data_IF_006431764949
#
_entry.id   IF_006431764949
#
_cell.length_a   1.000
_cell.length_b   1.000
_cell.length_c   1.000
_cell.angle_alpha   90.00
_cell.angle_beta   90.00
_cell.angle_gamma   90.00
#
_symmetry.space_group_name_H-M   'P 1'
#
loop_
_entity.id
_entity.type
_entity.pdbx_description
1 polymer ?
#
# COMPACT_ATOMS: atom_id res chain seq x y z
N UNK A 1 -27.49 7.24 -1.69
CA UNK A 1 -26.87 7.57 -0.52
C UNK A 1 -26.33 6.30 0.08
N UNK A 2 -24.77 7.01 0.89
CA UNK A 2 -24.10 5.63 1.39
C UNK A 2 -24.98 5.73 3.21
N UNK A 3 -25.05 4.11 3.61
CA UNK A 3 -25.45 3.78 4.48
C UNK A 3 -24.46 4.66 5.92
N UNK A 4 -25.24 4.77 6.85
CA UNK A 4 -25.06 5.99 8.16
C UNK A 4 -23.27 4.81 8.79
N UNK A 5 -23.94 3.33 8.89
CA UNK A 5 -22.68 2.30 9.16
C UNK A 5 -21.49 2.68 8.26
N UNK A 6 -22.02 2.73 7.09
CA UNK A 6 -20.27 2.78 6.01
C UNK A 6 -19.53 4.06 6.03
N UNK A 7 -20.54 5.32 6.66
CA UNK A 7 -19.83 7.13 7.07
C UNK A 7 -18.85 6.63 7.92
N UNK A 8 -19.55 5.91 9.28
CA UNK A 8 -18.47 5.62 10.54
C UNK A 8 -17.25 5.45 10.29
N UNK A 9 -17.26 4.12 9.57
CA UNK A 9 -16.13 3.04 9.05
C UNK A 9 -15.25 4.27 8.16
N UNK A 10 -16.08 4.85 7.11
CA UNK A 10 -15.05 5.55 6.70
C UNK A 10 -14.05 7.15 7.21
N UNK A 11 -15.08 7.25 8.54
CA UNK A 11 -14.54 8.38 9.02
C UNK A 11 -13.13 7.86 10.28
N UNK A 12 -14.19 6.94 10.30
CA UNK A 12 -12.78 6.12 11.79
C UNK A 12 -11.66 5.51 11.10
N UNK A 13 -11.43 5.29 10.27
CA UNK A 13 -10.59 4.62 9.20
C UNK A 13 -9.60 5.70 8.67
N UNK A 14 -10.11 7.06 8.31
CA UNK A 14 -9.35 8.30 7.64
C UNK A 14 -8.56 8.86 8.63
N UNK A 15 -9.45 8.35 10.09
CA UNK A 15 -8.49 9.35 11.40
C UNK A 15 -7.45 8.55 11.51
N UNK A 16 -7.69 6.69 11.36
CA UNK A 16 -6.40 5.92 11.53
C UNK A 16 -5.08 7.01 10.49
N UNK A 17 -5.53 6.87 9.19
CA UNK A 17 -4.58 6.70 8.27
C UNK A 17 -3.90 8.47 8.38
N UNK A 18 -4.90 9.02 8.92
CA UNK A 18 -4.69 10.46 8.89
C UNK A 18 -4.35 10.97 10.43
N UNK A 19 -3.36 10.33 11.38
CA UNK A 19 -3.65 11.74 12.66
C UNK A 19 -2.87 12.59 12.56
N UNK A 20 -3.21 13.48 13.86
CA UNK A 20 -2.69 15.00 13.71
C UNK A 20 -1.36 14.87 13.86
N UNK A 21 -0.60 14.01 14.70
CA UNK A 21 0.77 13.80 14.58
C UNK A 21 1.18 12.43 13.70
N UNK A 22 0.96 12.83 12.20
CA UNK A 22 1.54 11.64 11.21
C UNK A 22 2.83 11.85 11.07
N UNK A 23 3.07 10.80 11.19
CA UNK A 23 4.56 10.49 10.37
C UNK A 23 5.07 10.89 9.23
N UNK A 24 6.29 11.57 8.95
CA UNK A 24 7.06 12.33 7.68
C UNK A 24 6.97 11.36 6.72
N UNK A 25 7.36 11.63 5.18
CA UNK A 25 7.33 11.53 4.28
C UNK A 25 8.27 9.83 4.59
N UNK A 26 9.83 10.58 4.92
CA UNK A 26 11.10 10.17 5.78
C UNK A 26 10.63 8.92 6.39
N UNK A 27 9.95 8.74 7.80
CA UNK A 27 9.29 8.30 8.55
C UNK A 27 8.58 7.10 8.16
N UNK A 28 7.76 7.51 6.96
CA UNK A 28 6.77 6.48 6.48
C UNK A 28 7.76 5.87 5.75
N UNK A 29 8.91 6.11 4.79
CA UNK A 29 9.44 5.26 4.18
C UNK A 29 10.55 4.03 5.35
N UNK A 30 10.92 4.59 6.23
CA UNK A 30 11.45 3.87 7.54
C UNK A 30 10.95 2.49 7.52
N UNK A 31 9.59 3.50 8.14
CA UNK A 31 8.50 2.46 8.34
C UNK A 31 8.17 1.11 7.01
N UNK A 32 7.81 1.14 6.30
CA UNK A 32 7.83 0.66 4.64
C UNK A 32 8.56 -0.45 4.60
N UNK A 33 10.16 0.09 4.49
CA UNK A 33 11.52 -0.46 4.72
C UNK A 33 11.62 -1.57 6.00
N UNK A 34 11.06 -1.35 6.88
CA UNK A 34 10.92 -2.25 8.38
C UNK A 34 10.31 -3.48 8.10
N UNK A 35 8.81 -2.91 7.66
CA UNK A 35 7.82 -3.44 7.40
C UNK A 35 7.82 -4.78 6.15
N UNK A 36 8.40 -4.11 5.16
CA UNK A 36 8.77 -5.10 3.65
C UNK A 36 9.94 -6.36 3.98
N UNK A 37 11.32 -5.80 5.13
CA UNK A 37 11.70 -7.13 5.51
C UNK A 37 11.33 -7.65 6.38
N UNK A 38 10.04 -7.67 7.40
CA UNK A 38 9.47 -8.49 8.46
C UNK A 38 8.50 -9.25 7.59
N UNK A 39 8.13 -8.63 6.71
CA UNK A 39 6.86 -9.49 5.69
C UNK A 39 7.70 -10.17 4.75
N UNK A 40 8.83 -9.73 4.11
CA UNK A 40 9.85 -11.22 2.90
C UNK A 40 9.87 -12.04 4.54
N UNK A 41 10.43 -11.54 5.82
CA UNK A 41 11.07 -12.86 6.21
C UNK A 41 9.81 -13.86 6.66
N UNK A 42 8.91 -13.47 7.44
CA UNK A 42 7.47 -14.29 7.55
C UNK A 42 7.28 -15.53 5.96
N UNK A 43 7.62 -14.36 4.99
CA UNK A 43 7.20 -15.37 4.12
C UNK A 43 7.97 -16.64 3.21
N UNK A 44 9.66 -16.24 3.77
CA UNK A 44 10.86 -17.29 3.75
C UNK A 44 10.25 -17.93 4.90
N UNK A 45 9.65 -17.91 6.24
CA UNK A 45 9.35 -18.81 7.22
C UNK A 45 8.32 -20.04 6.57
N UNK A 46 7.54 -19.92 5.58
CA UNK A 46 6.31 -20.20 5.53
C UNK A 46 6.16 -21.21 3.90
N UNK A 47 5.26 -22.51 4.09
CA UNK A 47 5.33 -23.05 3.27
C UNK A 47 4.63 -22.34 1.51
N UNK A 48 4.76 -23.05 0.61
CA UNK A 48 3.94 -22.93 -0.70
C UNK A 48 2.13 -23.23 -0.28
N UNK A 49 1.29 -22.51 -0.79
CA UNK A 49 0.09 -22.52 -0.56
C UNK A 49 -0.71 -21.75 -0.91
N UNK A 50 -2.03 -22.29 -1.73
CA UNK A 50 -3.10 -21.43 -2.40
C UNK A 50 -3.03 -20.63 -1.69
N UNK A 51 -3.62 -20.05 0.24
CA UNK A 51 -3.96 -19.50 0.98
C UNK A 51 -2.43 -18.60 1.16
N UNK A 52 -1.39 -19.04 1.22
CA UNK A 52 -0.26 -18.16 1.14
C UNK A 52 -0.28 -17.38 -0.33
N UNK A 53 0.09 -17.82 -1.18
CA UNK A 53 -0.45 -16.92 -2.56
C UNK A 53 -1.57 -16.35 -2.89
N UNK A 54 -1.98 -16.37 -2.50
CA UNK A 54 -3.70 -15.51 -2.10
C UNK A 54 -3.17 -14.20 -1.46
N UNK A 55 -3.07 -14.32 -0.31
CA UNK A 55 -2.62 -13.44 0.79
C UNK A 55 -1.23 -12.52 0.00
N UNK A 56 0.00 -12.99 -0.33
CA UNK A 56 0.94 -11.96 -1.01
C UNK A 56 0.57 -11.56 -2.05
N UNK A 57 0.18 -12.62 -3.13
CA UNK A 57 -0.70 -11.64 -4.18
C UNK A 57 -1.61 -10.52 -3.76
N UNK A 58 -2.59 -10.61 -2.83
CA UNK A 58 -3.30 -9.40 -2.25
C UNK A 58 -2.45 -8.08 -1.96
N UNK A 59 -1.32 -8.36 -1.21
CA UNK A 59 -0.66 -7.13 -0.87
C UNK A 59 -0.14 -6.52 -2.32
N UNK A 60 0.60 -7.40 -2.84
CA UNK A 60 1.66 -6.82 -4.14
C UNK A 60 0.49 -6.17 -4.76
N UNK A 61 -0.61 -6.05 -5.01
CA UNK A 61 -1.62 -5.71 -5.72
C UNK A 61 -2.50 -4.41 -5.14
N UNK A 62 -2.10 -4.28 -3.93
CA UNK A 62 -2.87 -3.21 -3.20
C UNK A 62 -1.43 -1.98 -2.99
N UNK A 63 -0.24 -2.58 -3.16
CA UNK A 63 0.70 -1.77 -3.02
C UNK A 63 0.95 -1.22 -4.60
N UNK A 64 0.98 -2.30 -5.28
CA UNK A 64 0.68 -1.61 -6.93
C UNK A 64 -0.66 -0.32 -7.01
N UNK A 65 -1.81 -0.72 -6.89
CA UNK A 65 -2.44 -0.19 -6.70
C UNK A 65 -2.24 1.24 -6.15
N UNK A 66 -1.70 1.54 -4.89
CA UNK A 66 -1.15 2.53 -4.73
C UNK A 66 -0.66 3.26 -5.26
N UNK A 67 0.90 2.35 -5.40
CA UNK A 67 1.88 3.30 -6.66
C UNK A 67 1.45 4.28 -7.45
N UNK A 68 0.15 3.67 -8.51
CA UNK A 68 -0.44 3.98 -9.63
C UNK A 68 -1.20 5.38 -8.92
N UNK A 69 -1.74 5.63 -7.74
CA UNK A 69 -2.28 6.54 -7.29
C UNK A 69 -0.87 7.91 -6.49
N UNK A 70 -0.19 7.24 -5.86
CA UNK A 70 0.93 8.13 -5.15
C UNK A 70 1.62 9.20 -6.25
N UNK A 71 1.88 8.62 -7.23
CA UNK A 71 2.67 8.83 -8.64
C UNK A 71 1.84 10.26 -9.16
N UNK A 72 0.69 10.56 -8.97
CA UNK A 72 0.13 11.36 -9.46
C UNK A 72 0.44 12.72 -8.64
N UNK A 73 1.45 12.95 -7.16
CA UNK A 73 1.95 13.73 -6.55
C UNK A 73 3.57 14.24 -7.16
N UNK A 74 3.37 13.52 -8.20
CA UNK A 74 5.31 13.79 -9.00
C UNK A 74 4.06 14.31 -10.43
N UNK A 75 3.24 14.92 -10.25
CA UNK A 75 2.48 15.51 -11.55
C UNK A 75 2.76 14.76 -12.66
N UNK A 76 2.93 13.16 -12.80
CA UNK A 76 3.18 12.08 -13.85
C UNK A 76 1.52 11.68 -14.53
N UNK A 77 1.71 11.48 -15.44
CA UNK A 77 0.53 11.04 -16.28
C UNK A 77 0.06 10.24 -15.63
N UNK A 78 -0.59 9.44 -14.68
CA UNK A 78 -0.60 7.98 -14.51
C UNK A 78 -2.13 7.71 -14.87
N UNK A 79 -1.90 6.16 -15.30
CA UNK A 79 -3.05 5.61 -15.95
C UNK A 79 -3.67 5.44 -14.38
N UNK A 80 -4.50 5.85 -14.22
CA UNK A 80 -5.06 5.52 -12.47
C UNK A 80 -6.90 4.61 -13.04
N UNK A 81 -6.66 3.60 -13.22
CA UNK A 81 -7.16 2.21 -13.50
C UNK A 81 -8.03 2.69 -11.89
N UNK A 82 -9.64 2.46 -12.26
CA UNK A 82 -10.52 2.39 -11.44
C UNK A 82 -10.02 0.89 -9.98
N UNK A 83 -10.23 -0.25 -10.93
CA UNK A 83 -10.60 -1.54 -10.43
C UNK A 83 -8.96 -1.40 -9.85
N UNK A 84 -9.66 -2.62 -8.61
CA UNK A 84 -8.02 -3.15 -8.06
C UNK A 84 -7.28 -4.20 -8.50
N UNK A 85 -8.11 -4.82 -9.41
CA UNK A 85 -7.73 -6.36 -9.42
C UNK A 85 -7.15 -6.65 -11.01
N UNK A 86 -6.95 -5.41 -11.54
CA UNK A 86 -5.68 -5.55 -12.43
C UNK A 86 -4.42 -5.53 -12.18
N UNK A 87 -4.33 -5.00 -11.07
CA UNK A 87 -2.87 -5.59 -10.06
C UNK A 87 -2.37 -6.26 -9.31
N UNK A 88 -3.13 -6.80 -9.29
CA UNK A 88 -2.73 -8.47 -8.52
C UNK A 88 -1.97 -9.29 -9.58
N UNK A 89 -0.68 -10.16 -9.05
CA UNK A 89 0.01 -11.06 -9.99
C UNK A 89 -1.73 -12.20 -10.50
N UNK A 90 -0.75 -13.05 -11.57
CA UNK A 90 -1.43 -14.20 -11.89
C UNK A 90 -1.97 -14.96 -10.73
N UNK A 91 -2.84 -15.40 -10.73
CA UNK A 91 -3.46 -16.51 -9.41
C UNK A 91 -2.34 -18.52 -9.62
N UNK A 92 -1.61 -18.03 -10.67
CA UNK A 92 -0.73 -19.46 -10.93
C UNK A 92 0.79 -18.80 -10.56
N UNK A 93 0.97 -17.36 -10.42
CA UNK A 93 2.21 -17.41 -9.97
C UNK A 93 3.03 -18.00 -8.98
N UNK A 94 4.12 -18.75 -8.77
CA UNK A 94 4.88 -19.87 -8.08
C UNK A 94 5.31 -18.80 -7.07
N UNK A 95 5.05 -19.36 -5.83
CA UNK A 95 5.41 -18.88 -4.38
C UNK A 95 7.06 -18.16 -4.38
N UNK A 96 8.07 -18.25 -4.73
CA UNK A 96 9.48 -17.72 -4.98
C UNK A 96 9.44 -16.93 -5.64
N UNK A 97 8.47 -16.45 -6.69
CA UNK A 97 8.53 -15.59 -7.69
C UNK A 97 7.55 -14.62 -6.65
N UNK A 98 6.39 -14.91 -6.36
CA UNK A 98 5.49 -13.81 -5.63
C UNK A 98 6.63 -13.04 -4.55
N UNK A 99 7.56 -13.97 -3.76
CA UNK A 99 8.34 -13.52 -3.18
C UNK A 99 9.09 -12.79 -3.56
N UNK A 100 9.46 -12.36 -4.58
CA UNK A 100 10.58 -11.88 -5.64
C UNK A 100 9.60 -10.32 -5.95
N UNK A 101 8.59 -10.24 -6.37
CA UNK A 101 7.71 -10.04 -6.97
C UNK A 101 7.19 -8.61 -5.54
N UNK A 102 6.95 -9.46 -4.64
CA UNK A 102 6.64 -7.97 -3.58
C UNK A 102 7.89 -7.39 -2.59
N UNK A 103 9.39 -8.16 -2.99
CA UNK A 103 10.38 -6.79 -2.84
C UNK A 103 10.26 -5.86 -3.99
N UNK A 104 10.36 -6.48 -4.92
CA UNK A 104 10.27 -4.84 -6.54
C UNK A 104 9.22 -4.31 -6.00
N UNK A 105 8.61 -4.89 -6.01
CA UNK A 105 6.85 -4.05 -5.42
C UNK A 105 7.36 -3.04 -4.32
N UNK A 106 7.62 -3.22 -3.07
CA UNK A 106 8.21 -2.77 -2.06
C UNK A 106 9.02 -1.60 -2.18
N UNK A 107 10.29 -2.20 -2.86
CA UNK A 107 11.27 -1.19 -3.55
C UNK A 107 11.08 -0.14 -4.33
N UNK A 108 9.85 -0.16 -5.52
CA UNK A 108 9.17 1.23 -6.12
C UNK A 108 8.25 1.89 -5.17
N UNK A 109 7.79 1.14 -4.33
CA UNK A 109 6.84 2.18 -3.29
C UNK A 109 7.50 2.58 -2.71
N UNK A 110 8.81 2.72 -2.31
CA UNK A 110 10.12 3.30 -1.11
C UNK A 110 10.61 4.62 -2.32
N UNK A 111 11.01 3.93 -3.25
CA UNK A 111 11.20 4.64 -4.70
C UNK A 111 10.68 5.81 -4.76
N UNK A 112 9.58 5.72 -5.10
CA UNK A 112 8.15 6.59 -5.16
C UNK A 112 8.02 7.80 -4.33
N UNK A 113 8.28 7.07 -3.05
CA UNK A 113 7.71 8.24 -1.43
C UNK A 113 8.71 9.02 -1.68
N UNK A 114 10.20 8.49 -2.02
CA UNK A 114 11.45 9.61 -1.76
C UNK A 114 11.22 10.45 -2.72
N UNK A 115 10.80 10.00 -4.07
CA UNK A 115 10.86 11.35 -5.28
C UNK A 115 9.84 12.42 -4.96
N UNK A 116 9.46 12.12 -4.02
CA UNK A 116 7.16 12.43 -3.87
C UNK A 116 8.25 13.97 -2.75
N UNK A 117 8.93 13.30 -1.42
CA UNK A 117 9.77 14.01 -0.20
C UNK A 117 10.63 15.04 -1.29
N UNK A 118 11.47 14.71 -2.24
CA UNK A 118 12.31 15.52 -2.97
C UNK A 118 11.70 16.69 -3.43
N UNK A 119 10.64 16.30 -4.24
CA UNK A 119 10.17 16.77 -5.32
C UNK A 119 9.27 18.29 -4.41
N UNK A 120 9.24 17.76 -3.15
CA UNK A 120 8.45 18.62 -2.62
C UNK A 120 6.78 19.46 -2.41
N UNK A 121 6.42 18.32 -2.58
CA UNK A 121 4.88 18.24 -2.91
C UNK A 121 4.24 18.48 -1.35
N UNK A 122 3.25 19.62 -1.52
CA UNK A 122 2.75 20.38 -0.76
C UNK A 122 1.97 19.56 0.12
N UNK A 123 1.89 19.19 1.49
CA UNK A 123 1.24 18.34 2.38
C UNK A 123 0.01 18.15 2.72
N UNK A 124 -0.86 19.37 1.74
CA UNK A 124 -2.43 19.12 1.67
C UNK A 124 -2.57 18.67 0.28
N UNK A 125 -1.92 18.11 -0.43
CA UNK A 125 -2.67 17.54 -1.55
C UNK A 125 -2.74 15.91 -1.29
N UNK A 126 -4.02 16.22 -1.43
CA UNK A 126 -4.57 14.60 -1.71
C UNK A 126 -5.10 13.89 -2.67
N UNK A 127 -4.85 12.53 -2.68
CA UNK A 127 -5.06 11.63 -4.04
C UNK A 127 -6.61 10.65 -3.19
N UNK A 128 -7.69 10.40 -4.31
CA UNK A 128 -8.27 10.01 -3.99
C UNK A 128 -8.11 8.39 -3.27
N UNK A 129 -8.76 8.02 -2.45
CA UNK A 129 -8.88 6.69 -2.30
C UNK A 129 -10.57 5.53 -1.99
N UNK A 130 -10.91 4.65 -2.76
CA UNK A 130 -11.94 4.56 -2.99
C UNK A 130 -12.74 4.13 -1.82
N UNK A 131 -12.14 4.03 -1.02
CA UNK A 131 -12.58 3.48 0.70
C UNK A 131 -12.40 4.42 1.67
N UNK A 132 -11.98 5.74 2.00
CA UNK A 132 -11.26 6.71 2.74
C UNK A 132 -11.25 8.26 1.88
N UNK A 133 -12.62 8.02 0.91
CA UNK A 133 -11.80 9.70 0.62
C UNK A 133 -10.40 9.67 -0.32
N UNK A 134 -10.70 11.18 0.06
CA UNK A 134 -9.57 12.07 0.11
C UNK A 134 -8.43 11.81 1.00
N UNK A 135 -6.97 10.88 0.68
CA UNK A 135 -5.82 10.90 1.72
C UNK A 135 -4.99 11.77 1.20
N UNK A 136 -3.99 12.30 2.03
CA UNK A 136 -2.63 12.74 1.81
C UNK A 136 -1.47 11.98 1.19
N UNK A 137 -1.04 12.25 0.83
CA UNK A 137 0.79 11.42 0.50
C UNK A 137 0.59 10.24 1.81
N UNK A 138 0.76 10.98 2.98
CA UNK A 138 1.44 10.43 4.33
C UNK A 138 0.03 9.30 4.38
N UNK A 139 -1.18 9.65 4.37
CA UNK A 139 -2.07 9.17 4.40
C UNK A 139 -2.46 7.56 3.51
N UNK A 140 -1.38 7.61 2.15
CA UNK A 140 -1.72 6.88 1.33
C UNK A 140 -0.48 5.89 1.52
N UNK A 141 0.85 6.15 2.20
CA UNK A 141 2.20 6.16 2.43
C UNK A 141 1.53 4.82 4.02
N UNK A 142 0.75 5.63 4.75
CA UNK A 142 0.51 4.64 6.15
C UNK A 142 -0.55 3.61 5.71
N UNK A 143 -1.35 3.90 4.99
CA UNK A 143 -2.51 2.45 4.63
C UNK A 143 -1.24 1.73 4.14
N UNK A 144 -0.60 1.41 2.76
CA UNK A 144 0.12 1.01 2.32
C UNK A 144 0.91 -0.12 3.35
N UNK A 145 1.52 0.31 4.04
CA UNK A 145 2.72 0.00 5.49
C UNK A 145 1.27 -0.94 6.64
N UNK A 146 0.34 -0.22 7.00
CA UNK A 146 -1.01 -0.88 7.62
C UNK A 146 -1.54 -1.98 7.05
N UNK A 147 -1.94 -1.86 5.57
CA UNK A 147 -2.56 -2.93 5.40
C UNK A 147 -1.65 -3.96 5.48
N UNK A 148 -1.01 -4.37 3.85
CA UNK A 148 0.33 -4.92 3.85
C UNK A 148 0.98 -5.92 5.27
N UNK A 149 1.05 -4.68 6.21
CA UNK A 149 1.55 -5.86 8.10
C UNK A 149 0.11 -6.60 8.50
N UNK A 150 -0.59 -6.00 7.95
CA UNK A 150 -1.97 -6.36 8.58
C UNK A 150 -2.17 -8.06 7.91
N UNK A 151 -2.39 -8.06 6.94
CA UNK A 151 -2.43 -9.62 5.73
C UNK A 151 -1.44 -10.18 5.89
N UNK A 152 0.05 -9.47 5.87
CA UNK A 152 1.00 -10.86 6.64
C UNK A 152 0.90 -11.71 7.36
N UNK A 153 0.48 -11.17 8.29
CA UNK A 153 -0.15 -11.86 10.14
C UNK A 153 -0.75 -12.86 9.18
N UNK A 154 -1.82 -13.64 8.50
CA UNK A 154 -2.31 -14.59 7.75
C UNK A 154 -1.36 -15.77 6.73
N UNK A 155 -0.52 -15.57 6.87
CA UNK A 155 0.53 -16.16 6.09
C UNK A 155 0.58 -17.43 7.01
N UNK A 156 0.98 -18.56 6.87
CA UNK A 156 0.52 -19.79 7.57
C UNK A 156 1.93 -21.02 7.40
#
# INVERSE_FOLDING_TARGET
MMSLRKQIMHRAGKLLMEPPASQTIAEQVAALEASGRTIRERADQRGDSTANRSTLGHVIGIERWGQRRICLALGEACDVGEEYDGYRPPLDTEWEALKQMFNDTRAETVRIARQIEDSGVRPTFTIRHNTFGPLTVRGWLRYLNVHSSAESRRLR
#
